data_IF_073514761919
#
_entry.id   IF_073514761919
#
_cell.length_a   1.000
_cell.length_b   1.000
_cell.length_c   1.000
_cell.angle_alpha   90.00
_cell.angle_beta   90.00
_cell.angle_gamma   90.00
#
_symmetry.space_group_name_H-M   'P 1'
#
loop_
_entity.id
_entity.type
_entity.pdbx_description
1 polymer ?
#
# COMPACT_ATOMS: atom_id res chain seq x y z
N UNK A 1 11.25 -26.33 13.48
CA UNK A 1 11.65 -24.48 13.70
C UNK A 1 10.35 -23.74 13.19
N UNK A 2 9.89 -22.91 13.49
CA UNK A 2 8.45 -22.16 12.83
C UNK A 2 9.54 -21.59 11.77
N UNK A 3 8.81 -21.75 10.86
CA UNK A 3 9.00 -21.25 9.60
C UNK A 3 9.00 -19.71 9.63
N UNK A 4 10.04 -19.06 9.16
CA UNK A 4 9.81 -17.53 9.10
C UNK A 4 9.77 -16.80 7.81
N UNK A 5 8.69 -15.34 7.49
CA UNK A 5 8.51 -15.41 5.98
C UNK A 5 10.06 -14.83 5.61
N UNK A 6 9.85 -15.31 4.44
CA UNK A 6 11.58 -14.42 3.40
C UNK A 6 10.98 -14.07 1.59
N UNK A 7 9.94 -13.96 1.93
CA UNK A 7 9.16 -13.00 0.86
C UNK A 7 8.41 -11.80 1.22
N UNK A 8 8.98 -10.45 0.94
CA UNK A 8 8.47 -9.36 1.57
C UNK A 8 7.65 -8.65 0.32
N UNK A 9 6.71 -8.13 0.22
CA UNK A 9 5.75 -7.30 -0.76
C UNK A 9 5.90 -5.87 0.00
N UNK A 10 6.67 -5.07 -0.66
CA UNK A 10 6.47 -3.05 -0.21
C UNK A 10 6.18 -2.69 -1.48
N UNK A 11 5.81 -1.69 -0.70
CA UNK A 11 5.23 -0.56 -1.47
C UNK A 11 4.45 0.61 -1.10
N UNK A 12 3.79 1.22 -2.04
CA UNK A 12 3.16 2.96 -1.51
C UNK A 12 1.56 2.23 -1.51
N UNK A 13 1.20 2.54 -0.27
CA UNK A 13 -0.50 2.48 -0.18
C UNK A 13 -1.09 3.19 -2.17
N UNK A 14 -1.71 1.60 -2.26
CA UNK A 14 -2.50 2.32 -3.34
C UNK A 14 -1.87 1.63 -4.52
N UNK A 15 -0.74 1.32 -4.74
CA UNK A 15 0.25 0.74 -5.62
C UNK A 15 -0.06 -0.88 -6.25
N UNK A 16 -1.06 -1.56 -6.05
CA UNK A 16 -1.26 -2.52 -6.11
C UNK A 16 -1.00 -3.95 -5.59
N UNK A 17 -0.49 -3.68 -4.26
CA UNK A 17 0.30 -4.85 -3.91
C UNK A 17 -1.09 -6.17 -3.29
N UNK A 18 -2.00 -5.32 -3.03
CA UNK A 18 -3.31 -6.18 -2.63
C UNK A 18 -3.50 -7.34 -4.04
N UNK A 19 -3.65 -6.62 -5.19
CA UNK A 19 -3.89 -7.64 -6.59
C UNK A 19 -2.37 -8.00 -6.65
N UNK A 20 -1.62 -8.17 -6.25
CA UNK A 20 -0.28 -8.73 -6.95
C UNK A 20 -0.08 -9.79 -5.83
N UNK A 21 -0.42 -9.78 -5.01
CA UNK A 21 -0.46 -10.46 -3.52
C UNK A 21 -1.58 -12.00 -3.62
N UNK A 22 -2.63 -11.13 -4.59
CA UNK A 22 -3.70 -12.50 -4.99
C UNK A 22 -3.14 -13.10 -6.02
N UNK A 23 -2.18 -12.54 -6.61
CA UNK A 23 -1.78 -13.56 -7.84
C UNK A 23 -0.81 -14.88 -7.38
N UNK A 24 0.25 -14.27 -6.38
CA UNK A 24 1.40 -14.97 -6.13
C UNK A 24 0.42 -16.11 -5.10
N UNK A 25 -0.62 -15.63 -4.58
CA UNK A 25 -1.27 -16.90 -3.70
C UNK A 25 -1.54 -18.19 -4.54
N UNK A 26 -1.89 -17.57 -5.45
CA UNK A 26 -1.79 -18.60 -6.58
C UNK A 26 -1.21 -20.29 -6.66
N UNK A 27 0.28 -19.41 -6.30
CA UNK A 27 1.75 -20.07 -6.52
C UNK A 27 1.69 -21.43 -5.92
N UNK A 28 1.72 -22.64 -6.20
CA UNK A 28 1.93 -24.10 -5.16
C UNK A 28 3.18 -23.52 -4.32
N UNK A 29 4.13 -23.02 -4.94
CA UNK A 29 5.91 -22.97 -3.93
C UNK A 29 5.48 -21.22 -3.00
N UNK A 30 4.44 -21.06 -2.61
CA UNK A 30 4.75 -19.69 -2.07
C UNK A 30 2.80 -19.85 -1.21
N UNK A 31 3.21 -19.39 0.24
CA UNK A 31 2.56 -19.64 1.30
C UNK A 31 2.44 -18.12 2.04
N UNK A 32 1.49 -17.62 2.29
CA UNK A 32 1.03 -16.25 2.62
C UNK A 32 0.38 -16.49 3.55
N UNK A 33 1.24 -15.70 4.88
CA UNK A 33 0.43 -14.84 6.03
C UNK A 33 -1.01 -14.78 5.97
N UNK A 34 -1.49 -15.33 7.22
CA UNK A 34 -3.40 -15.45 7.32
C UNK A 34 -3.86 -13.80 6.95
N UNK A 35 -2.49 -13.00 7.44
CA UNK A 35 -3.62 -11.42 7.32
C UNK A 35 -2.85 -11.22 6.27
N UNK A 36 -3.15 -9.84 5.46
CA UNK A 36 -2.29 -8.69 4.82
C UNK A 36 -2.48 -7.50 5.56
N UNK A 37 -0.77 -6.83 5.64
CA UNK A 37 -1.37 -5.46 6.21
C UNK A 37 -0.76 -5.51 7.11
N UNK A 38 0.06 -6.60 7.97
CA UNK A 38 0.35 -6.85 9.38
C UNK A 38 1.15 -5.68 10.26
N UNK A 39 1.98 -4.89 9.11
CA UNK A 39 3.15 -3.83 9.81
C UNK A 39 3.80 -4.25 11.03
N UNK A 40 4.40 -5.17 11.33
CA UNK A 40 4.68 -5.92 12.56
C UNK A 40 6.38 -4.87 12.49
N UNK A 41 7.00 -4.54 11.20
CA UNK A 41 8.07 -4.30 10.81
C UNK A 41 7.91 -2.52 11.37
N UNK A 42 6.80 -1.64 11.03
CA UNK A 42 7.04 -0.52 11.36
C UNK A 42 6.97 0.15 12.66
N UNK A 43 8.27 -0.07 13.31
CA UNK A 43 8.02 0.41 14.65
C UNK A 43 8.25 1.73 14.97
N UNK A 44 8.66 2.25 14.21
CA UNK A 44 8.59 4.22 13.58
C UNK A 44 7.02 4.45 13.42
N UNK A 45 5.94 3.48 12.75
CA UNK A 45 5.00 4.33 12.69
C UNK A 45 3.99 3.84 13.80
N UNK A 46 3.66 5.18 14.87
CA UNK A 46 3.21 4.47 15.91
C UNK A 46 1.62 3.68 16.21
N UNK A 47 0.95 4.36 15.05
CA UNK A 47 -0.28 4.16 14.76
C UNK A 47 -0.50 2.41 14.30
N UNK A 48 0.38 2.33 13.27
CA UNK A 48 0.78 0.73 12.35
C UNK A 48 1.38 0.16 13.56
N UNK A 49 2.00 0.72 14.32
CA UNK A 49 2.86 -0.82 15.64
C UNK A 49 1.37 -0.83 16.76
N UNK A 50 0.76 -0.05 17.03
CA UNK A 50 -0.09 -0.51 17.74
C UNK A 50 -1.43 -1.36 17.42
N UNK A 51 -1.53 -1.07 16.00
CA UNK A 51 -2.56 -1.93 15.41
C UNK A 51 -2.19 -3.22 15.08
N UNK A 52 -0.62 -3.67 15.28
CA UNK A 52 -0.41 -4.95 14.83
C UNK A 52 -0.74 -5.85 15.75
N UNK A 53 -0.84 -5.96 16.89
CA UNK A 53 -1.60 -6.35 17.90
C UNK A 53 -0.72 -7.68 18.58
N UNK A 54 0.95 -7.37 17.98
CA UNK A 54 1.79 -8.51 19.01
C UNK A 54 2.99 -7.70 19.28
N UNK A 55 3.44 -8.37 20.16
CA UNK A 55 4.29 -7.78 20.94
C UNK A 55 5.73 -8.17 20.69
N UNK A 56 6.22 -9.27 20.14
CA UNK A 56 7.32 -10.02 19.57
C UNK A 56 7.37 -11.07 18.58
N UNK A 57 8.34 -11.60 17.92
CA UNK A 57 8.30 -12.31 16.45
C UNK A 57 8.14 -13.81 16.78
N UNK A 58 7.86 -14.37 18.69
CA UNK A 58 7.31 -15.90 18.67
C UNK A 58 5.93 -15.52 18.57
N UNK A 59 5.08 -14.38 18.89
CA UNK A 59 3.75 -14.54 18.68
C UNK A 59 3.21 -13.47 17.47
N UNK A 60 4.40 -13.14 16.82
CA UNK A 60 4.24 -12.78 14.94
C UNK A 60 3.95 -14.14 14.59
N UNK A 61 5.11 -14.55 14.71
CA UNK A 61 4.68 -15.94 13.89
C UNK A 61 3.69 -16.99 14.43
N UNK A 62 3.53 -17.13 15.40
CA UNK A 62 2.25 -17.51 15.54
C UNK A 62 0.78 -17.80 15.34
N UNK A 63 1.22 -16.24 15.65
CA UNK A 63 -0.46 -15.34 14.96
C UNK A 63 -0.74 -15.17 13.92
N UNK A 64 0.43 -15.16 12.79
CA UNK A 64 0.11 -14.95 11.13
C UNK A 64 0.70 -16.47 10.38
N UNK A 65 1.71 -16.94 10.88
CA UNK A 65 2.12 -18.10 10.22
C UNK A 65 2.21 -19.42 11.10
N UNK A 66 0.91 -19.75 11.50
CA UNK A 66 0.63 -20.75 12.03
C UNK A 66 -0.24 -22.23 10.91
N UNK A 67 0.67 -22.40 10.11
CA UNK A 67 0.09 -23.49 9.21
C UNK A 67 0.88 -24.71 8.94
N UNK A 68 0.73 -25.80 8.36
CA UNK A 68 0.90 -27.15 8.14
C UNK A 68 2.50 -26.76 7.73
N UNK A 69 3.53 -27.23 8.01
CA UNK A 69 4.55 -27.79 7.45
C UNK A 69 4.36 -28.36 5.92
N UNK A 70 4.44 -27.64 4.92
CA UNK A 70 4.49 -28.15 3.28
C UNK A 70 5.96 -27.43 2.81
N UNK A 71 6.80 -27.95 1.79
CA UNK A 71 7.23 -27.56 1.19
C UNK A 71 7.27 -26.42 0.83
N UNK A 72 6.87 -25.44 1.34
CA UNK A 72 7.05 -23.72 0.55
C UNK A 72 8.57 -23.64 0.36
N UNK A 73 8.60 -22.91 -1.04
CA UNK A 73 9.82 -22.19 -1.18
C UNK A 73 10.09 -20.70 -0.38
N UNK A 74 9.08 -20.30 -0.62
CA UNK A 74 8.58 -18.61 -0.22
C UNK A 74 7.31 -18.71 0.99
N UNK A 75 7.44 -18.16 1.67
CA UNK A 75 6.18 -17.74 2.87
C UNK A 75 6.46 -16.09 2.99
N UNK A 76 4.98 -15.90 2.48
CA UNK A 76 5.01 -14.53 2.15
C UNK A 76 4.54 -13.50 2.94
N UNK A 77 5.04 -12.34 3.04
CA UNK A 77 4.11 -11.22 3.94
C UNK A 77 4.39 -9.99 2.80
N UNK A 78 3.18 -8.73 3.15
CA UNK A 78 3.18 -7.88 2.54
C UNK A 78 2.07 -6.46 3.12
N UNK A 79 2.80 -5.96 3.46
CA UNK A 79 2.48 -4.46 4.20
C UNK A 79 3.19 -3.55 3.38
N UNK A 80 2.05 -2.18 2.82
CA UNK A 80 2.74 -0.87 2.22
C UNK A 80 3.42 -0.14 2.96
N UNK A 81 2.88 0.09 4.24
CA UNK A 81 3.88 0.91 4.64
C UNK A 81 5.68 0.82 5.38
N UNK A 82 6.00 -0.74 4.59
CA UNK A 82 7.42 -1.32 4.71
C UNK A 82 8.10 -0.68 4.26
N UNK A 83 7.67 0.31 3.15
CA UNK A 83 8.70 0.84 2.04
C UNK A 83 9.00 2.82 2.81
N UNK A 84 7.72 3.01 3.49
CA UNK A 84 7.98 3.96 4.11
C UNK A 84 8.54 4.21 5.29
N UNK A 85 8.41 3.19 5.96
CA UNK A 85 8.71 3.45 7.08
C UNK A 85 10.36 3.02 6.94
N UNK A 86 11.14 4.06 7.95
CA UNK A 86 12.62 4.17 7.97
C UNK A 86 13.26 2.64 8.83
N UNK A 87 12.80 1.67 9.12
CA UNK A 87 13.38 0.71 10.00
C UNK A 87 13.07 -0.66 9.90
N UNK A 88 11.90 -0.39 9.40
CA UNK A 88 11.15 -1.75 8.52
C UNK A 88 11.90 -2.67 7.72
N UNK A 89 12.24 -2.11 6.70
CA UNK A 89 13.76 -3.12 5.92
C UNK A 89 15.01 -3.62 6.97
N UNK A 90 14.97 -2.60 7.77
CA UNK A 90 16.69 -3.51 8.36
C UNK A 90 16.10 -4.55 9.45
N UNK A 91 14.86 -4.28 10.20
CA UNK A 91 14.20 -5.11 10.67
C UNK A 91 13.98 -6.35 10.64
N UNK A 92 13.44 -6.48 8.93
CA UNK A 92 13.10 -7.70 8.44
C UNK A 92 14.82 -8.15 8.01
N UNK A 93 15.24 -7.69 7.45
CA UNK A 93 16.95 -8.13 7.24
C UNK A 93 17.52 -9.02 8.79
N UNK A 94 17.30 -7.88 9.98
CA UNK A 94 17.14 -8.54 11.17
C UNK A 94 16.74 -9.63 11.50
N UNK A 95 15.60 -9.65 11.30
CA UNK A 95 14.69 -11.24 11.42
C UNK A 95 15.00 -12.28 10.56
N UNK A 96 15.54 -11.69 9.32
CA UNK A 96 15.65 -13.06 7.74
C UNK A 96 16.64 -12.35 7.21
N UNK A 97 18.10 -12.59 7.15
CA UNK A 97 19.09 -12.11 6.52
C UNK A 97 18.83 -12.78 4.90
N UNK A 98 17.90 -13.64 4.87
CA UNK A 98 18.03 -14.26 3.37
C UNK A 98 16.88 -13.71 2.79
N UNK A 99 15.97 -12.55 3.24
CA UNK A 99 14.87 -12.51 2.47
C UNK A 99 14.74 -11.53 1.62
N UNK A 100 13.97 -12.17 0.45
CA UNK A 100 13.75 -11.31 -0.42
C UNK A 100 12.07 -10.45 -0.41
N UNK A 101 12.70 -9.34 -1.62
CA UNK A 101 11.98 -8.06 -1.66
C UNK A 101 11.60 -7.75 -3.00
N UNK A 102 10.28 -7.62 -3.00
CA UNK A 102 9.55 -7.07 -4.09
C UNK A 102 8.62 -5.71 -4.08
N UNK A 103 9.33 -4.10 -4.19
CA UNK A 103 8.74 -3.13 -4.21
C UNK A 103 7.45 -2.87 -5.71
N UNK A 104 6.74 -2.48 -5.13
CA UNK A 104 5.68 -1.89 -5.94
C UNK A 104 5.56 -0.54 -6.08
N UNK A 105 6.13 -0.27 -7.30
CA UNK A 105 5.95 1.42 -7.49
C UNK A 105 4.35 2.22 -8.24
N UNK A 106 3.85 3.47 -8.07
CA UNK A 106 2.93 3.50 -8.60
C UNK A 106 3.09 5.36 -9.00
N UNK A 107 2.89 5.75 -9.87
CA UNK A 107 2.53 7.67 -9.90
C UNK A 107 2.57 8.36 -8.74
N UNK A 108 3.22 8.82 -8.20
CA UNK A 108 3.05 9.94 -6.85
C UNK A 108 1.87 10.47 -6.83
N UNK A 109 1.51 11.44 -8.13
CA UNK A 109 0.57 11.59 -8.16
C UNK A 109 -1.11 11.48 -8.38
N UNK A 110 -0.97 10.53 -9.08
CA UNK A 110 -2.35 9.46 -9.12
C UNK A 110 -2.31 8.80 -7.45
N UNK A 111 -1.42 7.88 -7.08
CA UNK A 111 -1.35 7.69 -5.67
C UNK A 111 -1.50 8.24 -4.57
N UNK A 112 -1.17 9.96 -4.41
CA UNK A 112 -1.43 10.83 -3.49
C UNK A 112 -3.42 10.84 -3.30
N UNK A 113 -3.25 10.92 -4.36
CA UNK A 113 -5.36 11.68 -4.36
C UNK A 113 -5.72 10.50 -4.34
N UNK A 114 -5.52 9.29 -4.64
CA UNK A 114 -5.66 7.76 -4.35
C UNK A 114 -6.29 7.44 -3.48
N UNK A 115 -5.03 8.33 -2.46
CA UNK A 115 -4.74 7.57 -0.83
C UNK A 115 -5.69 8.44 -0.27
N UNK A 116 -5.61 9.77 -0.49
CA UNK A 116 -6.85 10.58 0.08
C UNK A 116 -7.96 10.17 -0.28
N UNK A 117 -8.81 9.81 -1.34
CA UNK A 117 -10.05 9.56 -1.47
C UNK A 117 -10.10 7.47 -0.75
N UNK A 118 -9.01 7.45 -0.57
CA UNK A 118 -9.59 6.15 0.16
C UNK A 118 -9.47 6.40 1.96
N UNK A 119 -8.80 6.89 2.75
CA UNK A 119 -8.83 7.68 3.68
C UNK A 119 -10.39 7.95 4.25
N UNK A 120 -10.23 8.81 3.36
CA UNK A 120 -11.92 9.96 2.94
C UNK A 120 -12.98 9.11 3.13
N UNK A 121 -13.40 8.33 1.98
CA UNK A 121 -14.13 7.00 2.05
C UNK A 121 -14.30 6.21 3.80
N UNK A 122 -12.71 5.64 3.88
CA UNK A 122 -12.84 5.00 5.41
C UNK A 122 -13.77 5.80 6.72
N UNK A 123 -13.64 6.99 6.50
CA UNK A 123 -13.76 7.91 7.46
C UNK A 123 -12.75 8.35 8.02
N UNK A 124 -11.35 8.18 8.03
CA UNK A 124 -10.29 8.28 9.04
C UNK A 124 -9.65 9.50 8.59
N UNK A 125 -9.72 10.10 7.26
CA UNK A 125 -9.55 11.71 6.86
C UNK A 125 -11.38 12.43 6.79
N UNK A 126 -10.48 13.31 7.64
CA UNK A 126 -11.76 14.07 8.19
C UNK A 126 -12.55 15.32 6.99
N UNK A 127 -11.30 15.58 6.11
CA UNK A 127 -11.26 16.80 5.27
C UNK A 127 -11.14 16.10 3.81
N UNK A 128 -13.06 16.62 3.41
CA UNK A 128 -13.04 15.66 1.97
C UNK A 128 -12.43 16.62 0.85
N UNK A 129 -12.29 17.74 0.90
CA UNK A 129 -11.67 18.44 -0.21
C UNK A 129 -9.64 17.96 -0.03
N UNK A 130 -9.34 17.27 -1.06
CA UNK A 130 -7.84 16.86 -1.14
C UNK A 130 -7.11 17.67 -0.75
N UNK A 131 -7.26 19.18 -1.39
CA UNK A 131 -6.01 20.67 -1.55
C UNK A 131 -5.88 21.00 0.12
N UNK A 132 -6.88 20.91 0.48
CA UNK A 132 -7.22 21.54 1.79
C UNK A 132 -6.27 20.72 2.89
N UNK A 133 -6.59 19.07 2.49
CA UNK A 133 -6.37 17.91 3.13
C UNK A 133 -4.43 18.17 2.92
N UNK A 134 -4.01 18.09 1.94
CA UNK A 134 -3.02 18.54 1.40
C UNK A 134 -2.30 19.70 2.42
N UNK A 135 -2.83 20.91 2.15
CA UNK A 135 -2.20 22.41 3.07
C UNK A 135 -2.13 21.95 4.48
N UNK A 136 -2.90 21.23 4.83
CA UNK A 136 -3.08 20.46 6.61
C UNK A 136 -1.85 19.59 7.06
N UNK A 137 -0.54 19.33 6.24
CA UNK A 137 0.01 17.63 6.51
C UNK A 137 0.89 18.47 7.50
N UNK A 138 1.40 19.73 7.29
CA UNK A 138 2.63 19.99 8.07
C UNK A 138 2.04 20.45 9.84
N UNK A 139 0.52 21.45 9.51
CA UNK A 139 -0.18 21.53 10.74
C UNK A 139 -0.12 19.83 11.77
N UNK A 140 -0.97 19.03 11.25
CA UNK A 140 -1.25 17.60 11.46
C UNK A 140 0.09 17.33 12.15
N UNK A 141 1.05 17.11 12.22
CA UNK A 141 2.25 17.06 12.64
C UNK A 141 2.15 17.51 14.36
N UNK A 142 1.96 18.60 14.04
CA UNK A 142 2.24 19.48 15.38
C UNK A 142 0.87 19.22 16.76
N UNK A 143 -0.03 18.75 16.18
CA UNK A 143 -1.67 18.29 16.83
C UNK A 143 -0.48 17.41 17.41
N UNK A 144 -0.97 17.40 19.38
CA UNK A 144 -0.78 16.18 20.02
C UNK A 144 -2.09 15.87 20.76
N UNK A 145 -2.06 14.19 21.28
CA UNK A 145 -3.12 13.82 22.05
C UNK A 145 -3.85 14.87 22.84
N UNK A 146 -5.00 14.74 22.79
CA UNK A 146 -5.43 15.94 23.75
C UNK A 146 -6.16 17.42 23.25
N UNK A 147 -5.92 17.70 22.18
CA UNK A 147 -6.36 18.52 21.27
C UNK A 147 -7.30 18.47 20.73
N UNK A 148 -8.63 19.15 20.33
CA UNK A 148 -9.73 19.57 19.59
C UNK A 148 -9.59 18.58 18.32
N UNK A 149 -8.22 19.01 17.62
CA UNK A 149 -8.03 19.10 16.22
C UNK A 149 -7.56 17.21 16.25
N UNK A 150 -7.33 16.57 17.12
CA UNK A 150 -6.24 15.58 17.35
C UNK A 150 -7.11 14.57 16.82
N UNK A 151 -6.39 13.83 15.40
CA UNK A 151 -6.71 12.77 14.86
C UNK A 151 -5.84 11.32 15.06
N UNK A 152 -5.62 10.44 15.68
CA UNK A 152 -5.05 9.08 15.87
C UNK A 152 -4.41 8.87 14.36
N UNK A 153 -4.97 9.08 13.15
CA UNK A 153 -4.63 8.74 11.74
C UNK A 153 -3.42 9.91 11.08
N UNK A 154 -3.35 10.84 12.01
CA UNK A 154 -2.69 12.30 11.53
C UNK A 154 -1.48 11.81 11.04
N UNK A 155 -0.57 10.88 11.26
CA UNK A 155 0.59 10.18 10.68
C UNK A 155 0.39 9.44 9.17
N UNK A 156 -0.96 8.93 9.19
CA UNK A 156 -0.67 8.19 7.86
C UNK A 156 -1.75 9.40 6.69
N UNK A 157 -1.69 10.94 7.09
CA UNK A 157 -2.07 12.06 6.28
C UNK A 157 -1.02 12.81 5.93
N UNK A 158 0.13 12.25 6.29
CA UNK A 158 1.30 13.03 5.14
C UNK A 158 1.92 12.16 3.79
N UNK A 159 0.29 12.67 2.81
CA UNK A 159 0.39 12.27 1.32
C UNK A 159 2.01 12.36 0.62
N UNK A 160 2.83 13.90 0.96
CA UNK A 160 3.52 13.82 0.45
C UNK A 160 4.79 13.04 0.40
N UNK A 161 4.95 12.93 1.66
CA UNK A 161 5.81 11.98 2.34
C UNK A 161 5.78 10.93 1.98
N UNK A 162 4.89 10.26 2.55
CA UNK A 162 3.94 8.81 1.98
C UNK A 162 4.11 8.35 0.77
N UNK A 163 3.73 9.51 -0.97
CA UNK A 163 4.08 9.07 -1.68
C UNK A 163 4.96 9.74 -2.51
N UNK A 164 6.40 9.81 -1.75
CA UNK A 164 7.60 10.48 -2.60
C UNK A 164 8.28 8.92 -2.47
N UNK A 165 8.13 8.12 -3.08
CA UNK A 165 8.35 6.76 -3.96
C UNK A 165 9.88 6.88 -4.49
N UNK A 166 10.33 7.71 -4.93
CA UNK A 166 11.54 7.86 -5.01
C UNK A 166 12.84 7.78 -4.65
N UNK A 167 12.24 8.90 -3.41
CA UNK A 167 13.55 9.20 -2.43
C UNK A 167 13.64 7.71 -1.65
N UNK A 168 11.80 7.00 -1.29
CA UNK A 168 12.22 5.99 -0.21
C UNK A 168 12.91 4.43 -1.23
N UNK A 169 12.58 4.74 -2.21
CA UNK A 169 13.53 3.28 -3.44
C UNK A 169 14.80 3.14 -3.48
N UNK A 170 15.37 5.07 -3.37
CA UNK A 170 16.51 5.05 -2.99
C UNK A 170 17.54 4.55 -1.92
N UNK A 171 16.79 4.61 -0.86
CA UNK A 171 17.01 4.49 0.50
C UNK A 171 17.15 2.75 0.62
N UNK A 172 15.52 2.46 -0.21
CA UNK A 172 15.43 0.87 0.34
C UNK A 172 16.88 0.08 -0.30
N UNK A 173 17.35 0.43 -2.01
CA UNK A 173 18.37 0.29 -2.78
C UNK A 173 19.46 -0.20 -1.60
N UNK A 174 19.46 0.83 -1.00
CA UNK A 174 20.80 1.07 0.17
C UNK A 174 20.96 0.31 1.20
N UNK A 175 20.02 -0.51 1.54
CA UNK A 175 19.92 -1.20 2.20
C UNK A 175 19.45 -2.81 2.16
N UNK A 176 18.78 -3.17 0.98
CA UNK A 176 18.48 -4.39 0.62
C UNK A 176 19.37 -4.80 -0.60
N UNK A 177 20.32 -6.16 -0.56
CA UNK A 177 21.42 -6.93 -1.87
C UNK A 177 20.61 -6.43 -3.15
N UNK A 178 21.53 -6.03 -4.34
CA UNK A 178 20.67 -6.52 -5.34
C UNK A 178 19.99 -7.15 -5.64
N UNK A 179 20.98 -8.77 -5.81
CA UNK A 179 20.27 -10.19 -6.01
C UNK A 179 18.74 -10.20 -4.73
N UNK A 180 18.91 -10.01 -4.12
CA UNK A 180 17.47 -9.76 -2.87
C UNK A 180 16.14 -8.66 -3.27
N UNK A 181 16.66 -8.15 -4.16
CA UNK A 181 15.60 -6.98 -4.42
C UNK A 181 14.99 -7.08 -5.83
N UNK A 182 13.42 -6.65 -6.21
CA UNK A 182 13.24 -6.83 -7.61
C UNK A 182 11.79 -5.35 -7.37
N UNK A 183 11.99 -4.46 -8.36
CA UNK A 183 11.17 -3.59 -8.61
C UNK A 183 10.59 -3.83 -9.70
N UNK A 184 8.98 -3.93 -9.63
CA UNK A 184 8.51 -3.75 -10.44
C UNK A 184 7.25 -2.69 -10.49
N UNK A 185 6.59 -1.89 -11.53
CA UNK A 185 5.37 -0.85 -11.61
C UNK A 185 4.18 -1.28 -12.00
N UNK A 186 3.26 -0.37 -11.33
CA UNK A 186 1.84 -0.63 -11.05
C UNK A 186 1.21 -0.66 -12.61
N UNK A 187 2.34 0.21 -13.36
CA UNK A 187 1.62 0.33 -14.80
C UNK A 187 1.94 -0.43 -15.59
N UNK A 188 2.81 -1.43 -15.23
CA UNK A 188 3.33 -2.44 -15.79
C UNK A 188 2.35 -3.58 -15.62
N UNK A 189 2.44 -3.81 -14.05
CA UNK A 189 1.64 -4.81 -13.47
C UNK A 189 -0.74 -4.69 -13.92
N UNK A 190 -0.97 -3.50 -13.94
CA UNK A 190 -1.89 -3.13 -15.03
C UNK A 190 -1.92 -3.46 -16.54
N UNK A 191 -1.16 -3.25 -17.09
CA UNK A 191 -0.89 -3.55 -18.58
C UNK A 191 -0.48 -4.58 -19.23
N UNK A 192 0.29 -5.32 -18.47
CA UNK A 192 0.45 -6.59 -18.89
C UNK A 192 1.28 -7.65 -17.53
N UNK A 193 0.00 -7.98 -16.64
CA UNK A 193 0.56 -8.78 -15.56
C UNK A 193 0.86 -10.31 -15.66
N UNK A 194 1.00 -10.55 -16.71
CA UNK A 194 1.87 -12.36 -17.37
C UNK A 194 3.56 -11.55 -17.39
N UNK A 195 3.70 -10.59 -17.89
CA UNK A 195 5.09 -10.31 -18.35
C UNK A 195 5.31 -9.62 -16.82
N UNK A 196 4.49 -9.24 -15.72
CA UNK A 196 5.17 -9.06 -14.45
C UNK A 196 5.58 -10.12 -13.46
N UNK A 197 4.34 -11.43 -13.59
CA UNK A 197 4.72 -12.47 -13.00
C UNK A 197 5.80 -13.41 -13.65
N UNK A 198 6.23 -13.37 -14.96
CA UNK A 198 7.29 -13.88 -15.75
C UNK A 198 8.53 -13.75 -14.76
N UNK A 199 8.99 -12.30 -14.73
CA UNK A 199 9.87 -11.31 -14.02
C UNK A 199 10.32 -11.74 -12.34
N UNK A 200 8.34 -12.18 -11.77
CA UNK A 200 9.06 -12.40 -10.54
C UNK A 200 9.28 -13.73 -10.39
N UNK A 201 8.33 -14.72 -11.19
CA UNK A 201 9.02 -15.99 -10.39
C UNK A 201 10.21 -16.63 -11.23
N UNK A 202 11.13 -16.26 -12.46
CA UNK A 202 12.34 -15.98 -12.64
C UNK A 202 13.34 -15.08 -11.18
N UNK A 203 12.48 -14.15 -10.55
CA UNK A 203 13.34 -13.36 -9.58
C UNK A 203 13.72 -14.23 -7.93
N UNK A 204 12.48 -15.39 -8.17
CA UNK A 204 12.16 -15.86 -7.02
C UNK A 204 12.89 -17.24 -7.33
N UNK A 205 13.50 -17.65 -8.62
CA UNK A 205 13.95 -18.88 -9.11
C UNK A 205 12.86 -19.74 -9.04
N UNK A 206 11.43 -20.21 -8.99
CA UNK A 206 10.19 -20.75 -8.97
C UNK A 206 10.10 -21.05 -10.49
N UNK A 207 9.55 -22.13 -10.72
CA UNK A 207 8.96 -22.84 -11.87
C UNK A 207 7.61 -21.71 -12.47
N UNK A 208 7.42 -21.33 -13.80
CA UNK A 208 6.26 -20.44 -14.46
C UNK A 208 5.12 -21.39 -13.74
N UNK A 209 4.01 -20.87 -13.24
CA UNK A 209 2.47 -21.15 -13.32
C UNK A 209 1.90 -20.46 -13.69
N UNK A 210 0.77 -20.76 -14.57
CA UNK A 210 -0.22 -20.03 -14.88
C UNK A 210 -1.27 -19.74 -13.49
N UNK A 211 -1.45 -17.98 -13.72
CA UNK A 211 -2.02 -17.66 -12.37
C UNK A 211 -3.25 -16.20 -13.08
N UNK A 212 -4.83 -16.56 -13.09
CA UNK A 212 -5.42 -15.85 -12.77
C UNK A 212 -5.28 -14.42 -12.52
N UNK A 213 -5.62 -13.22 -13.02
CA UNK A 213 -5.97 -12.13 -12.97
C UNK A 213 -7.27 -11.70 -12.02
N UNK A 214 -7.57 -12.15 -10.99
CA UNK A 214 -9.12 -11.62 -10.55
C UNK A 214 -8.47 -10.23 -10.53
N UNK A 215 -9.60 -9.13 -10.95
CA UNK A 215 -9.33 -7.70 -10.93
C UNK A 215 -10.06 -7.73 -8.97
N UNK A 216 -9.18 -7.54 -8.40
CA UNK A 216 -9.37 -7.72 -6.87
C UNK A 216 -9.26 -6.20 -7.09
N UNK A 217 -10.74 -5.42 -6.19
CA UNK A 217 -10.66 -3.84 -6.01
C UNK A 217 -10.34 -3.30 -6.84
N UNK A 218 -11.33 -3.31 -8.40
CA UNK A 218 -11.92 -1.90 -9.63
C UNK A 218 -12.22 -0.69 -8.28
N UNK A 219 -11.17 0.45 -9.07
CA UNK A 219 -11.81 1.28 -8.79
C UNK A 219 -12.84 1.93 -9.41
N UNK A 220 -14.39 2.29 -9.16
CA UNK A 220 -15.44 2.69 -10.09
C UNK A 220 -14.86 4.61 -10.09
N UNK A 221 -15.19 4.84 -11.28
CA UNK A 221 -15.08 6.32 -11.62
C UNK A 221 -16.88 6.58 -10.93
N UNK A 222 -17.30 7.38 -10.05
CA UNK A 222 -18.72 8.27 -10.16
C UNK A 222 -18.87 8.50 -10.86
N UNK A 223 -19.58 8.80 -11.31
CA UNK A 223 -19.92 9.81 -12.72
C UNK A 223 -21.47 10.75 -12.06
N UNK A 224 -22.07 10.35 -11.08
CA UNK A 224 -22.94 11.07 -10.56
C UNK A 224 -22.75 12.17 -9.59
N UNK A 225 -23.35 13.41 -10.14
CA UNK A 225 -23.23 14.69 -9.01
C UNK A 225 -23.40 14.12 -7.44
N UNK A 226 -24.24 13.95 -7.38
CA UNK A 226 -25.26 13.72 -6.36
C UNK A 226 -24.25 12.81 -5.69
N UNK A 227 -23.82 11.45 -5.84
CA UNK A 227 -22.93 11.04 -5.27
C UNK A 227 -21.61 11.27 -4.56
N UNK A 228 -20.73 12.56 -5.55
CA UNK A 228 -19.26 13.19 -5.30
C UNK A 228 -20.32 14.02 -4.28
N UNK A 229 -21.09 14.77 -4.34
CA UNK A 229 -21.26 15.76 -3.65
C UNK A 229 -21.51 14.99 -1.94
N UNK A 230 -22.17 14.10 -1.86
CA UNK A 230 -22.27 13.03 -0.88
C UNK A 230 -21.02 12.58 -0.07
N UNK A 231 -20.26 11.86 -0.81
CA UNK A 231 -18.95 11.65 -0.97
C UNK A 231 -17.57 12.71 -0.70
N UNK A 232 -17.94 13.92 -0.76
CA UNK A 232 -16.60 14.67 -0.89
C UNK A 232 -17.12 16.02 1.09
N UNK A 233 -18.56 15.26 1.19
CA UNK A 233 -19.18 16.12 2.30
C UNK A 233 -18.45 15.43 3.75
N UNK A 234 -18.81 16.61 5.01
CA UNK A 234 -17.87 16.11 6.45
C UNK A 234 -19.09 15.11 7.04
N UNK A 235 -19.83 14.08 6.05
CA UNK A 235 -20.99 13.39 6.74
C UNK A 235 -19.75 12.08 7.74
N UNK A 236 -21.08 11.68 8.80
CA UNK A 236 -20.76 10.98 9.93
C UNK A 236 -20.36 9.29 8.84
N UNK A 237 -19.56 8.63 9.33
CA UNK A 237 -19.11 7.21 9.06
C UNK A 237 -20.55 6.23 8.48
N UNK A 238 -21.01 6.84 9.63
CA UNK A 238 -22.28 5.70 9.53
C UNK A 238 -23.28 6.19 8.87
N UNK A 239 -24.15 7.64 8.38
CA UNK A 239 -24.51 7.97 7.29
C UNK A 239 -23.97 7.90 5.98
N UNK A 240 -22.75 7.55 5.50
CA UNK A 240 -21.89 7.26 4.12
C UNK A 240 -21.99 5.26 4.13
N UNK A 241 -22.03 4.91 4.97
CA UNK A 241 -22.04 3.70 5.76
C UNK A 241 -23.77 2.81 5.21
N UNK A 242 -24.89 3.71 5.29
CA UNK A 242 -26.49 3.88 5.07
C UNK A 242 -26.26 4.51 3.35
N UNK A 243 -25.26 5.22 3.14
CA UNK A 243 -25.36 5.57 1.62
C UNK A 243 -25.00 4.29 0.74
N UNK A 244 -23.83 4.62 0.96
CA UNK A 244 -23.60 2.97 0.41
C UNK A 244 -24.07 1.54 0.65
N UNK A 245 -24.85 1.51 1.25
CA UNK A 245 -25.72 0.16 1.33
C UNK A 245 -27.35 0.84 0.86
N UNK A 246 -27.95 1.91 0.95
CA UNK A 246 -29.01 1.94 -0.31
C UNK A 246 -28.66 1.97 -0.91
N UNK A 247 -27.83 2.59 -2.00
CA UNK A 247 -27.36 2.19 -3.49
C UNK A 247 -26.92 1.00 -3.79
N UNK A 248 -26.69 0.12 -2.93
CA UNK A 248 -25.98 -1.43 -3.04
C UNK A 248 -24.44 -1.26 -3.25
N UNK A 249 -23.70 -0.21 -3.47
CA UNK A 249 -22.72 0.14 -3.94
C UNK A 249 -21.65 -1.43 -4.08
N UNK A 250 -22.03 -1.87 -2.82
CA UNK A 250 -21.39 -3.09 -2.46
C UNK A 250 -21.17 -3.97 -3.18
N UNK A 251 -22.56 -4.48 -3.32
CA UNK A 251 -23.27 -5.97 -4.18
C UNK A 251 -22.58 -5.43 -5.58
N UNK A 252 -22.82 -4.22 -6.11
CA UNK A 252 -23.07 -3.88 -7.62
C UNK A 252 -21.35 -4.49 -8.37
N UNK A 253 -20.33 -4.68 -7.33
CA UNK A 253 -19.05 -5.17 -7.64
C UNK A 253 -17.99 -4.05 -7.99
N UNK A 254 -18.81 -2.53 -7.57
CA UNK A 254 -18.59 -1.06 -7.83
C UNK A 254 -17.28 -1.39 -6.79
N UNK A 255 -15.89 -1.18 -7.28
CA UNK A 255 -14.86 -0.98 -6.16
C UNK A 255 -15.36 0.46 -5.69
N UNK A 256 -14.44 0.88 -4.77
CA UNK A 256 -14.26 2.19 -3.81
C UNK A 256 -14.21 3.21 -4.73
N UNK A 257 -15.37 4.11 -4.35
CA UNK A 257 -15.43 4.57 -5.49
C UNK A 257 -13.83 6.32 -5.69
N UNK A 258 -13.66 6.43 -6.90
CA UNK A 258 -12.46 7.46 -7.38
C UNK A 258 -13.56 8.82 -7.55
N UNK A 259 -12.85 10.06 -7.30
CA UNK A 259 -13.40 11.25 -7.86
C UNK A 259 -12.70 11.52 -8.98
N UNK A 260 -12.82 11.56 -9.76
CA UNK A 260 -11.84 12.36 -11.00
C UNK A 260 -10.72 13.89 -10.40
N UNK A 261 -9.54 13.14 -10.33
CA UNK A 261 -8.60 14.85 -10.20
C UNK A 261 -8.87 15.70 -11.57
N UNK A 262 -9.12 16.62 -10.77
CA UNK A 262 -9.08 17.65 -11.83
C UNK A 262 -7.41 18.62 -12.37
N UNK A 263 -7.51 19.44 -13.29
CA UNK A 263 -6.23 19.59 -13.89
C UNK A 263 -5.49 20.52 -13.12
N UNK A 264 -5.84 21.23 -12.19
CA UNK A 264 -5.27 22.01 -11.60
C UNK A 264 -4.61 21.21 -10.59
N UNK A 265 -5.53 20.70 -9.30
CA UNK A 265 -4.66 19.59 -8.73
C UNK A 265 -3.48 18.97 -9.22
N UNK A 266 -3.77 18.22 -10.00
CA UNK A 266 -2.92 17.34 -11.20
C UNK A 266 -1.83 18.07 -11.35
N UNK A 267 -1.94 19.63 -11.97
CA UNK A 267 -0.76 20.29 -12.19
C UNK A 267 0.32 20.38 -11.01
N UNK A 268 -0.21 20.85 -9.83
CA UNK A 268 0.14 21.15 -8.33
C UNK A 268 1.06 20.22 -8.41
N UNK A 269 0.30 18.72 -7.89
CA UNK A 269 0.92 17.28 -7.71
C UNK A 269 2.20 17.03 -8.73
N UNK A 270 2.07 17.60 -9.97
CA UNK A 270 3.06 16.95 -10.88
C UNK A 270 4.44 17.93 -10.74
N UNK A 271 4.29 19.32 -10.10
CA UNK A 271 5.57 20.08 -9.64
C UNK A 271 6.38 19.64 -8.23
N UNK A 272 5.15 19.48 -7.05
CA UNK A 272 5.02 18.79 -6.25
C UNK A 272 5.95 17.34 -6.61
N UNK A 273 5.88 16.82 -6.60
CA UNK A 273 6.45 15.36 -7.29
C UNK A 273 7.06 15.88 -8.27
N UNK A 274 7.99 16.36 -8.95
CA UNK A 274 8.66 16.39 -10.21
C UNK A 274 10.15 15.71 -9.64
N UNK A 275 10.56 16.21 -8.73
CA UNK A 275 12.01 15.33 -8.10
C UNK A 275 11.52 13.85 -7.90
N UNK A 276 10.71 13.17 -7.40
CA UNK A 276 10.62 11.64 -7.25
C UNK A 276 10.09 11.31 -8.50
N UNK A 277 9.27 11.84 -9.22
CA UNK A 277 9.22 11.08 -10.64
C UNK A 277 10.14 11.12 -11.45
N UNK A 278 11.13 11.90 -11.67
CA UNK A 278 12.43 12.48 -12.48
C UNK A 278 13.81 10.52 -11.74
N UNK A 279 13.70 10.83 -10.32
CA UNK A 279 14.36 9.99 -9.41
C UNK A 279 13.63 8.39 -10.44
N UNK A 280 12.16 8.15 -10.27
CA UNK A 280 11.70 7.00 -10.64
C UNK A 280 12.31 6.53 -12.18
N UNK A 281 12.05 7.38 -12.68
CA UNK A 281 12.47 7.46 -14.50
C UNK A 281 13.81 7.21 -14.66
N UNK A 282 14.80 7.94 -13.93
CA UNK A 282 16.06 7.21 -13.95
C UNK A 282 16.34 6.13 -13.49
N UNK A 283 15.49 5.13 -12.28
CA UNK A 283 15.33 3.55 -12.41
C UNK A 283 14.36 3.24 -13.53
N UNK A 284 14.35 3.75 -14.56
CA UNK A 284 13.80 3.05 -15.65
C UNK A 284 12.53 2.33 -15.23
N UNK A 285 11.77 3.06 -13.90
CA UNK A 285 10.00 2.63 -13.51
C UNK A 285 9.30 3.40 -14.92
N UNK A 286 8.13 2.67 -15.02
CA UNK A 286 7.06 3.32 -15.59
C UNK A 286 6.15 3.47 -14.94
N UNK A 287 6.31 5.04 -14.49
CA UNK A 287 5.25 5.97 -14.15
C UNK A 287 4.25 7.31 -14.65
#
# INVERSE_FOLDING_TARGET
MKTKPNLFILGGPKCGTTAFVHMLKQHKSIKWASHKEIDYFCKDIKILHKSSAVKNSTQYLRKYFNFEKKNYHYIGEGSPFYLYSRVAIKNILKFNSKSKFIILIRNPVSMSYTLHNMLNFAGQEPEGNFMNAWNLQTKRLKIKPGDKLYNKYNELFQYKKICSLGTQLIRAKKIIPKKNLLILSYNDLQKNYKKVLKKTFIFLNINYQHVDSKKVNKSTIINSEIIKKILSSSFSKNLRDKIVNIFNIKSLGIGRPTLPMDEETKKFLLNEFKSEIKILKQHKINV
#
